data_IF_789161596005
#
_entry.id   IF_789161596005
#
_cell.length_a   1.000
_cell.length_b   1.000
_cell.length_c   1.000
_cell.angle_alpha   90.00
_cell.angle_beta   90.00
_cell.angle_gamma   90.00
#
_symmetry.space_group_name_H-M   'P 1'
#
loop_
_entity.id
_entity.type
_entity.pdbx_description
1 polymer ?
#
# COMPACT_ATOMS: atom_id res chain seq x y z
N UNK A 1 -16.64 -8.60 8.14
CA UNK A 1 -15.64 -9.21 7.70
C UNK A 1 -14.80 -7.76 7.76
N UNK A 2 -14.26 -7.14 8.83
CA UNK A 2 -13.24 -6.49 9.31
C UNK A 2 -12.12 -7.30 9.57
N UNK A 3 -10.54 -6.83 8.88
CA UNK A 3 -9.65 -7.58 8.88
C UNK A 3 -9.19 -7.32 7.59
N UNK A 4 -8.75 -6.24 6.97
CA UNK A 4 -7.43 -6.17 6.51
C UNK A 4 -7.49 -4.58 6.05
N UNK A 5 -7.23 -4.01 6.97
CA UNK A 5 -6.00 -2.67 6.91
C UNK A 5 -5.09 -3.35 6.61
N UNK A 6 -4.01 -3.31 5.73
CA UNK A 6 -3.17 -3.29 4.47
C UNK A 6 -2.11 -3.95 5.98
N UNK A 7 -1.56 -5.05 5.88
CA UNK A 7 -0.52 -5.33 6.52
C UNK A 7 0.66 -4.23 5.93
N UNK A 8 0.90 -3.02 6.81
CA UNK A 8 1.88 -2.39 6.69
C UNK A 8 3.18 -3.10 6.95
N UNK A 9 3.75 -3.74 6.74
CA UNK A 9 5.21 -4.02 6.79
C UNK A 9 6.22 -3.20 7.47
N UNK A 10 6.74 -2.65 8.64
CA UNK A 10 7.30 -2.14 9.13
C UNK A 10 8.70 -1.46 8.04
N UNK A 11 8.73 -1.00 7.56
CA UNK A 11 9.76 -0.52 6.82
C UNK A 11 10.75 0.39 7.58
N UNK A 12 12.59 -0.62 7.81
CA UNK A 12 13.78 0.55 8.21
C UNK A 12 14.07 1.85 7.47
N UNK A 13 13.37 3.10 7.05
CA UNK A 13 13.89 3.55 6.44
C UNK A 13 15.17 4.18 6.75
N UNK A 14 15.94 4.22 7.56
CA UNK A 14 17.51 4.08 7.61
C UNK A 14 18.15 3.10 7.08
N UNK A 15 17.63 2.01 7.31
CA UNK A 15 18.82 0.80 6.12
C UNK A 15 18.34 0.88 4.88
N UNK A 16 16.69 1.43 4.56
CA UNK A 16 17.04 1.94 3.14
C UNK A 16 18.02 3.01 2.72
N UNK A 17 17.87 3.83 3.28
CA UNK A 17 18.46 5.21 2.75
C UNK A 17 20.31 5.04 2.66
N UNK A 18 20.41 4.15 3.72
CA UNK A 18 22.25 3.17 3.56
C UNK A 18 22.10 2.52 1.93
N UNK A 19 21.14 2.02 1.65
CA UNK A 19 21.43 0.94 0.17
C UNK A 19 21.19 2.12 -0.95
N UNK A 20 20.84 3.25 -0.95
CA UNK A 20 20.45 3.80 -2.14
C UNK A 20 21.80 4.85 -2.84
N UNK A 21 22.06 3.98 -3.89
CA UNK A 21 23.23 4.79 -5.05
C UNK A 21 22.35 6.72 -5.21
N UNK A 22 23.64 7.51 -5.22
CA UNK A 22 23.53 8.94 -5.19
C UNK A 22 22.47 9.34 -6.38
N UNK A 23 22.80 8.72 -7.50
CA UNK A 23 21.63 8.46 -8.38
C UNK A 23 20.50 8.33 -8.17
N UNK A 24 20.00 7.59 -7.16
CA UNK A 24 18.88 7.06 -7.08
C UNK A 24 17.86 7.92 -5.74
N UNK A 25 18.33 8.94 -4.68
CA UNK A 25 18.19 9.29 -3.93
C UNK A 25 17.16 10.24 -3.98
N UNK A 26 16.51 10.91 -5.15
CA UNK A 26 15.10 11.71 -5.39
C UNK A 26 14.66 10.43 -5.55
N UNK A 27 14.65 9.64 -6.32
CA UNK A 27 12.87 7.96 -6.14
C UNK A 27 13.18 7.84 -4.77
N UNK A 28 14.02 7.92 -3.98
CA UNK A 28 13.82 7.51 -2.51
C UNK A 28 13.07 8.18 -2.04
N UNK A 29 13.69 9.47 -1.91
CA UNK A 29 12.89 10.72 -1.27
C UNK A 29 11.22 10.81 -1.36
N UNK A 30 10.77 10.62 -2.66
CA UNK A 30 9.68 10.90 -3.78
C UNK A 30 8.71 9.56 -2.87
N UNK A 31 9.68 8.12 -2.92
CA UNK A 31 8.84 6.27 -2.71
C UNK A 31 8.41 7.04 -0.75
N UNK A 32 9.58 7.66 -0.22
CA UNK A 32 9.22 7.86 1.45
C UNK A 32 8.20 8.58 1.38
N UNK A 33 8.41 9.61 1.21
CA UNK A 33 7.30 10.87 1.01
C UNK A 33 5.82 10.48 0.80
N UNK A 34 5.60 9.85 -0.51
CA UNK A 34 4.33 9.29 -0.55
C UNK A 34 3.63 8.05 0.06
N UNK A 35 4.79 7.15 0.90
CA UNK A 35 4.51 6.30 1.36
C UNK A 35 3.97 6.56 2.63
N UNK A 36 4.86 7.87 3.75
CA UNK A 36 4.12 8.47 4.43
C UNK A 36 2.91 9.62 4.90
N UNK A 37 2.91 9.83 3.65
CA UNK A 37 1.30 10.72 3.40
C UNK A 37 0.32 9.58 3.23
N UNK A 38 0.00 8.01 2.31
CA UNK A 38 -0.74 7.33 2.38
C UNK A 38 -0.52 6.70 3.69
N UNK A 39 0.53 6.40 4.89
CA UNK A 39 0.25 5.68 5.92
C UNK A 39 -0.56 6.59 6.74
N UNK A 40 -0.15 7.98 6.97
CA UNK A 40 -1.12 9.51 7.82
C UNK A 40 -2.66 9.54 7.23
N UNK A 41 -2.90 9.27 6.10
CA UNK A 41 -4.11 9.42 5.47
C UNK A 41 -4.77 8.15 6.24
N UNK A 42 -4.42 6.91 6.00
CA UNK A 42 -4.89 5.86 6.13
C UNK A 42 -5.39 5.80 7.82
N UNK A 43 -4.82 6.08 8.43
CA UNK A 43 -4.89 6.28 9.86
C UNK A 43 -5.71 7.44 10.32
N UNK A 44 -5.86 8.25 9.23
CA UNK A 44 -6.63 9.50 9.59
C UNK A 44 -7.85 8.81 9.51
N UNK A 45 -8.45 7.92 8.53
CA UNK A 45 -9.87 7.48 8.04
C UNK A 45 -10.28 6.70 9.12
N UNK A 46 -11.70 6.50 9.79
CA UNK A 46 -12.33 5.80 10.38
C UNK A 46 -12.29 4.17 9.73
N UNK A 47 -12.38 2.93 9.81
CA UNK A 47 -12.37 1.50 9.38
C UNK A 47 -14.29 1.31 8.25
N UNK A 48 -14.78 2.56 9.12
CA UNK A 48 -16.33 2.19 8.70
C UNK A 48 -16.79 3.66 8.46
N UNK A 49 -17.90 3.88 7.67
CA UNK A 49 -18.48 5.02 7.76
C UNK A 49 -19.16 5.18 8.58
N UNK A 50 -19.30 6.30 9.10
CA UNK A 50 -20.66 6.96 10.59
C UNK A 50 -21.81 6.02 10.11
N UNK A 51 -22.43 6.00 10.65
CA UNK A 51 -23.28 5.42 10.77
C UNK A 51 -24.90 6.57 10.96
N UNK A 52 -25.23 6.01 9.63
CA UNK A 52 -26.74 6.73 9.55
C UNK A 52 -27.80 6.75 10.23
N UNK A 53 -28.89 7.80 10.88
CA UNK A 53 -29.37 7.86 11.49
C UNK A 53 -31.05 7.82 10.97
N UNK A 54 -31.17 6.72 10.56
CA UNK A 54 -32.39 6.32 9.82
C UNK A 54 -33.38 6.74 10.83
N UNK A 55 -33.80 6.52 12.04
CA UNK A 55 -34.59 6.93 12.70
C UNK A 55 -34.90 8.32 12.80
N UNK A 56 -33.61 9.37 12.56
CA UNK A 56 -34.06 10.56 12.61
C UNK A 56 -34.83 10.95 11.31
N UNK A 57 -34.22 10.38 10.22
CA UNK A 57 -35.01 10.52 8.83
C UNK A 57 -36.41 9.99 8.46
N UNK A 58 -36.46 9.27 9.30
CA UNK A 58 -38.02 8.64 8.85
C UNK A 58 -38.80 9.73 9.95
N UNK A 59 -38.40 10.65 10.92
CA UNK A 59 -39.41 11.54 11.54
C UNK A 59 -39.73 12.59 10.33
N UNK A 60 -38.31 13.06 9.90
CA UNK A 60 -38.60 14.54 9.28
C UNK A 60 -38.72 14.30 7.86
N UNK A 61 -38.94 13.42 6.86
CA UNK A 61 -38.82 12.85 5.16
C UNK A 61 -40.45 12.83 5.65
N UNK A 62 -41.44 13.43 4.83
CA UNK A 62 -42.79 13.75 4.89
C UNK A 62 -42.91 12.53 3.57
N UNK A 63 -42.29 12.14 3.10
CA UNK A 63 -42.66 10.80 2.13
C UNK A 63 -42.79 9.62 3.01
N UNK A 64 -43.54 8.76 3.18
CA UNK A 64 -43.72 7.74 3.66
C UNK A 64 -43.17 6.64 3.07
N UNK A 65 -42.29 5.83 3.73
CA UNK A 65 -41.72 4.40 3.08
C UNK A 65 -40.40 5.00 1.93
N UNK A 66 -40.01 6.36 1.79
CA UNK A 66 -38.80 6.53 1.57
C UNK A 66 -37.84 6.01 1.66
N UNK A 67 -37.74 6.52 3.12
CA UNK A 67 -36.49 6.39 4.09
C UNK A 67 -35.90 4.45 4.36
N UNK A 68 -37.30 3.43 4.52
CA UNK A 68 -36.92 2.32 4.34
C UNK A 68 -36.60 2.03 3.26
N UNK A 69 -36.89 2.22 1.66
CA UNK A 69 -36.22 1.71 0.01
C UNK A 69 -35.05 2.11 0.88
N UNK A 70 -34.85 3.35 1.35
CA UNK A 70 -33.25 3.31 1.25
C UNK A 70 -32.30 3.12 1.99
N UNK A 71 -32.96 2.60 3.45
CA UNK A 71 -32.10 1.83 4.16
C UNK A 71 -32.02 0.53 3.76
N UNK A 72 -32.83 -0.34 2.94
CA UNK A 72 -32.57 -1.34 2.28
C UNK A 72 -31.66 -1.85 1.02
N UNK A 73 -31.89 -0.38 0.90
CA UNK A 73 -30.69 -0.69 -0.62
C UNK A 73 -29.44 -0.17 -0.49
N UNK A 74 -29.13 0.88 1.02
CA UNK A 74 -27.71 0.77 1.32
C UNK A 74 -27.34 -0.34 2.01
N UNK A 75 -28.25 -1.34 2.59
CA UNK A 75 -27.91 -2.47 3.19
C UNK A 75 -27.64 -3.49 1.93
N UNK A 76 -28.25 -3.26 1.19
CA UNK A 76 -28.07 -4.42 0.17
C UNK A 76 -26.58 -3.60 -1.01
N UNK A 77 -26.41 -2.86 -0.67
CA UNK A 77 -25.29 -2.34 -1.96
C UNK A 77 -23.61 -2.63 -0.83
N UNK A 78 -22.88 -3.42 -2.01
CA UNK A 78 -21.30 -3.66 -1.33
C UNK A 78 -20.84 -2.65 -2.15
N UNK A 79 -20.18 -2.08 -1.70
CA UNK A 79 -18.81 -1.51 -2.37
C UNK A 79 -17.99 -2.31 -3.09
N UNK A 80 -17.49 -2.29 -4.47
CA UNK A 80 -16.46 -3.28 -4.55
C UNK A 80 -15.34 -2.65 -4.40
N UNK A 81 -14.28 -3.61 -4.01
CA UNK A 81 -12.71 -3.39 -3.53
C UNK A 81 -12.49 -3.20 -5.13
N UNK A 82 -11.13 -1.81 -4.72
CA UNK A 82 -10.10 -1.87 -5.94
C UNK A 82 -9.06 -3.27 -6.49
N UNK A 83 -9.27 -3.62 -7.48
CA UNK A 83 -8.55 -4.96 -7.76
C UNK A 83 -6.90 -4.71 -7.78
N UNK A 84 -6.36 -5.16 -7.39
CA UNK A 84 -4.52 -5.11 -7.07
C UNK A 84 -4.12 -5.51 -9.02
N UNK A 85 -3.27 -4.58 -9.57
CA UNK A 85 -2.94 -4.62 -10.30
C UNK A 85 -1.61 -4.44 -11.19
N UNK A 86 -0.85 -4.30 -9.87
CA UNK A 86 0.53 -3.75 -9.97
C UNK A 86 1.37 -5.05 -9.33
N UNK A 87 1.05 -5.64 -7.60
CA UNK A 87 1.53 -6.53 -7.47
C UNK A 87 2.91 -8.06 -8.36
N UNK A 88 1.88 -7.98 -9.76
CA UNK A 88 2.64 -8.95 -11.03
C UNK A 88 4.04 -8.11 -11.33
N UNK A 89 3.69 -6.76 -11.52
CA UNK A 89 5.02 -6.04 -12.43
C UNK A 89 5.72 -5.89 -11.50
N UNK A 90 5.59 -5.74 -10.30
CA UNK A 90 6.74 -5.64 -8.91
C UNK A 90 7.29 -6.84 -8.87
N UNK A 91 6.87 -7.73 -9.05
CA UNK A 91 7.44 -9.47 -8.36
C UNK A 91 8.23 -9.46 -10.00
N UNK A 92 7.76 -9.32 -11.22
CA UNK A 92 8.68 -9.07 -12.42
C UNK A 92 10.32 -8.55 -12.40
N UNK A 93 9.42 -6.97 -11.59
CA UNK A 93 11.20 -6.18 -11.29
C UNK A 93 11.90 -6.80 -10.67
N UNK A 94 11.64 -7.33 -9.12
CA UNK A 94 12.25 -8.34 -8.41
C UNK A 94 13.05 -9.07 -9.01
N UNK A 95 12.33 -9.91 -9.81
CA UNK A 95 13.06 -11.05 -10.35
C UNK A 95 14.25 -10.90 -11.45
N UNK A 96 14.11 -9.43 -12.40
CA UNK A 96 15.00 -8.91 -12.70
C UNK A 96 16.27 -8.49 -12.09
N UNK A 97 15.67 -7.72 -11.09
CA UNK A 97 16.84 -6.81 -10.07
C UNK A 97 17.55 -7.97 -9.52
N UNK A 98 16.88 -9.25 -9.77
CA UNK A 98 18.07 -10.28 -8.70
C UNK A 98 18.91 -11.05 -9.37
N UNK A 99 18.79 -11.25 -11.04
CA UNK A 99 19.88 -11.41 -11.56
C UNK A 99 20.83 -10.68 -11.76
N UNK A 100 20.72 -9.28 -11.60
CA UNK A 100 21.75 -7.97 -12.13
C UNK A 100 22.91 -8.21 -10.30
N UNK A 101 22.09 -8.43 -9.60
CA UNK A 101 22.68 -8.52 -7.86
C UNK A 101 23.63 -10.10 -7.95
N UNK A 102 23.22 -11.22 -8.53
CA UNK A 102 23.51 -12.36 -8.71
C UNK A 102 24.79 -12.37 -9.37
N UNK A 103 25.32 -12.11 -10.61
CA UNK A 103 26.18 -11.32 -11.67
C UNK A 103 27.07 -10.35 -10.29
N UNK A 104 26.42 -9.80 -10.14
CA UNK A 104 27.73 -8.30 -9.15
C UNK A 104 28.33 -9.52 -8.37
N UNK A 105 27.54 -10.59 -7.56
CA UNK A 105 28.14 -10.82 -6.10
C UNK A 105 29.01 -12.07 -6.97
N UNK A 106 29.05 -12.82 -7.97
CA UNK A 106 30.33 -13.54 -8.57
C UNK A 106 31.21 -12.87 -9.32
N UNK A 107 30.70 -11.74 -9.65
CA UNK A 107 31.83 -10.98 -10.21
C UNK A 107 32.71 -10.06 -9.58
N UNK A 108 32.29 -9.87 -7.82
CA UNK A 108 32.71 -9.20 -6.61
C UNK A 108 33.83 -10.71 -5.93
N UNK A 109 32.95 -11.86 -6.08
CA UNK A 109 33.79 -12.68 -5.09
C UNK A 109 35.14 -13.25 -6.58
N UNK A 110 35.16 -13.39 -7.51
CA UNK A 110 36.30 -13.07 -8.58
C UNK A 110 37.37 -12.10 -8.44
N UNK A 111 37.27 -11.01 -7.88
CA UNK A 111 37.78 -9.97 -7.78
C UNK A 111 38.60 -10.29 -6.04
N UNK A 112 38.00 -10.50 -5.41
CA UNK A 112 38.49 -10.79 -4.05
C UNK A 112 39.32 -12.23 -4.29
N UNK A 113 39.01 -13.08 -4.98
CA UNK A 113 40.16 -14.13 -5.19
C UNK A 113 41.47 -13.54 -6.20
N UNK A 114 41.48 -12.83 -6.50
CA UNK A 114 42.21 -12.48 -7.50
C UNK A 114 43.38 -11.29 -6.55
N UNK A 115 42.73 -10.17 -5.49
CA UNK A 115 43.68 -10.09 -4.57
C UNK A 115 43.62 -10.94 -3.29
N UNK A 116 43.05 -11.67 -3.07
CA UNK A 116 43.91 -12.72 -2.35
C UNK A 116 45.25 -13.51 -2.57
N UNK A 117 45.42 -13.70 -4.00
CA UNK A 117 46.33 -14.62 -4.67
C UNK A 117 47.39 -13.16 -4.78
N UNK A 118 47.77 -12.04 -4.77
CA UNK A 118 48.41 -11.09 -5.52
C UNK A 118 49.06 -10.91 -4.05
#
# INVERSE_FOLDING_TARGET
MAGRRVAVKAIDWLAFAERVPPNQKTMFNNLKTRSDAIAAKLASLPENPAPIDWNHYRNVVAKAGMVDEFEKKFAALTVPKPVDTQTAKINEQEQEANKSAAAYIQASMARISQYESE
#
